data_IF_596742472930
#
_entry.id   IF_596742472930
#
_cell.length_a   1.000
_cell.length_b   1.000
_cell.length_c   1.000
_cell.angle_alpha   90.00
_cell.angle_beta   90.00
_cell.angle_gamma   90.00
#
_symmetry.space_group_name_H-M   'P 1'
#
loop_
_entity.id
_entity.type
_entity.pdbx_description
1 polymer ?
#
# COMPACT_ATOMS: atom_id res chain seq x y z
N UNK A 1 -5.61 -15.60 -31.97
CA UNK A 1 -5.86 -15.57 -30.23
C UNK A 1 -4.61 -15.23 -29.46
N UNK A 2 -4.87 -14.53 -28.41
CA UNK A 2 -3.92 -14.02 -27.66
C UNK A 2 -3.51 -15.62 -26.91
N UNK A 3 -2.46 -15.89 -26.88
CA UNK A 3 -2.17 -17.27 -25.90
C UNK A 3 -2.05 -16.74 -24.19
N UNK A 4 -3.22 -17.72 -23.80
CA UNK A 4 -3.20 -17.84 -22.34
C UNK A 4 -2.28 -18.67 -21.83
N UNK A 5 -1.77 -17.47 -21.08
CA UNK A 5 -0.45 -17.86 -20.01
C UNK A 5 -1.03 -18.90 -18.48
N UNK A 6 -0.80 -20.02 -18.13
CA UNK A 6 -0.91 -20.87 -16.54
C UNK A 6 -0.64 -19.70 -15.78
N UNK A 7 -1.64 -20.05 -14.47
CA UNK A 7 -2.20 -19.55 -13.01
C UNK A 7 -1.17 -20.56 -12.80
N UNK A 8 -0.46 -19.34 -11.65
CA UNK A 8 0.57 -20.16 -10.69
C UNK A 8 0.23 -20.01 -9.40
N UNK A 9 -0.28 -21.12 -8.60
CA UNK A 9 -0.20 -20.96 -7.25
C UNK A 9 0.62 -20.25 -6.36
N UNK A 10 -0.10 -19.03 -5.58
CA UNK A 10 0.85 -18.68 -4.63
C UNK A 10 0.26 -18.33 -3.47
N UNK A 11 1.21 -17.60 -2.09
CA UNK A 11 0.76 -16.99 -1.51
C UNK A 11 0.16 -15.27 -1.26
N UNK A 12 -0.86 -14.66 -0.94
CA UNK A 12 -1.35 -13.99 -0.80
C UNK A 12 -0.14 -12.97 -0.46
N UNK A 13 0.40 -13.33 0.24
CA UNK A 13 1.76 -12.33 0.80
C UNK A 13 3.02 -12.64 0.11
N UNK A 14 3.16 -13.21 -1.26
CA UNK A 14 4.26 -13.54 -2.13
C UNK A 14 3.83 -12.30 -3.15
N UNK A 15 2.56 -12.36 -3.07
CA UNK A 15 1.37 -11.36 -4.22
C UNK A 15 2.06 -9.66 -3.70
N UNK A 16 2.24 -9.46 -2.44
CA UNK A 16 2.27 -8.51 -1.85
C UNK A 16 3.44 -7.85 -1.55
N UNK A 17 4.47 -8.66 -1.44
CA UNK A 17 5.88 -8.82 -1.25
C UNK A 17 6.73 -8.81 -2.44
N UNK A 18 5.85 -9.21 -3.72
CA UNK A 18 6.48 -9.20 -4.87
C UNK A 18 6.00 -7.70 -5.70
N UNK A 19 7.04 -7.47 -7.27
CA UNK A 19 7.01 -6.36 -7.57
C UNK A 19 6.46 -6.29 -8.65
N UNK A 20 5.52 -5.56 -9.27
CA UNK A 20 4.24 -5.81 -10.05
C UNK A 20 5.05 -4.90 -11.77
N UNK A 21 5.01 -5.01 -13.04
CA UNK A 21 5.67 -4.77 -13.76
C UNK A 21 4.59 -4.54 -14.73
N UNK A 22 3.92 -3.32 -15.34
CA UNK A 22 3.39 -2.65 -16.50
C UNK A 22 4.17 -3.17 -17.44
N UNK A 23 3.87 -3.88 -18.35
CA UNK A 23 4.53 -3.88 -20.00
C UNK A 23 3.88 -2.69 -20.69
N UNK A 24 5.16 -2.32 -21.72
CA UNK A 24 4.34 -0.86 -22.58
C UNK A 24 3.70 -1.25 -23.78
N UNK A 25 4.13 -2.53 -23.92
CA UNK A 25 3.17 -2.99 -25.23
C UNK A 25 1.48 -3.73 -24.92
N UNK A 26 0.76 -3.13 -25.96
CA UNK A 26 -0.86 -3.64 -25.73
C UNK A 26 -0.45 -5.65 -25.91
N UNK A 27 0.53 -5.94 -26.23
CA UNK A 27 0.63 -7.10 -26.60
C UNK A 27 1.45 -7.97 -25.93
N UNK A 28 2.21 -7.58 -25.01
CA UNK A 28 3.07 -8.06 -23.49
C UNK A 28 2.08 -7.94 -22.52
N UNK A 29 1.66 -9.62 -22.05
CA UNK A 29 0.91 -9.05 -20.69
C UNK A 29 1.78 -8.93 -18.96
N UNK A 30 1.43 -7.93 -18.39
CA UNK A 30 1.57 -7.79 -17.36
C UNK A 30 1.69 -8.73 -16.49
N UNK A 31 2.92 -8.42 -15.71
CA UNK A 31 3.39 -10.04 -14.90
C UNK A 31 4.02 -8.86 -12.99
N UNK A 32 4.15 -10.02 -12.03
CA UNK A 32 4.61 -10.12 -11.05
C UNK A 32 6.29 -11.07 -10.77
N UNK A 33 7.39 -9.99 -10.61
CA UNK A 33 8.05 -10.98 -10.09
C UNK A 33 7.82 -11.10 -9.06
N UNK A 34 8.30 -12.36 -7.92
CA UNK A 34 8.27 -13.00 -6.27
C UNK A 34 9.15 -12.18 -5.91
N UNK A 35 9.50 -12.62 -4.44
CA UNK A 35 11.17 -12.31 -3.83
C UNK A 35 11.86 -13.37 -4.49
N UNK A 36 11.53 -14.29 -4.74
CA UNK A 36 12.04 -15.58 -4.92
C UNK A 36 12.49 -15.55 -6.63
N UNK A 37 12.32 -14.53 -7.44
CA UNK A 37 12.47 -14.66 -9.00
C UNK A 37 11.37 -15.11 -9.56
N UNK A 38 10.48 -15.11 -9.08
CA UNK A 38 9.38 -15.92 -9.66
C UNK A 38 8.59 -15.31 -10.91
N UNK A 39 8.72 -15.32 -12.15
CA UNK A 39 7.60 -14.66 -12.96
C UNK A 39 6.28 -14.55 -13.26
N UNK A 40 5.30 -14.15 -12.89
CA UNK A 40 3.81 -14.64 -12.72
C UNK A 40 2.79 -13.88 -13.54
N UNK A 41 2.42 -14.07 -14.11
CA UNK A 41 1.43 -13.71 -14.81
C UNK A 41 -0.04 -13.70 -14.84
N UNK A 42 -0.55 -14.67 -14.00
CA UNK A 42 -1.63 -15.30 -13.05
C UNK A 42 -1.89 -15.99 -12.11
N UNK A 43 -2.47 -15.38 -10.72
CA UNK A 43 -2.80 -15.94 -9.97
C UNK A 43 -3.23 -16.58 -9.68
N UNK A 44 -3.31 -18.06 -9.24
CA UNK A 44 -4.44 -18.59 -8.18
C UNK A 44 -4.37 -18.72 -6.78
N UNK A 45 -5.54 -18.39 -6.11
CA UNK A 45 -5.24 -18.15 -5.00
C UNK A 45 -6.66 -19.00 -3.98
N UNK A 46 -6.43 -19.72 -3.17
CA UNK A 46 -7.18 -19.98 -1.79
C UNK A 46 -7.44 -19.53 -0.74
N UNK A 47 -8.73 -19.07 -0.87
CA UNK A 47 -8.62 -17.83 0.39
C UNK A 47 -9.92 -17.63 0.85
N UNK A 48 -10.10 -16.92 2.18
CA UNK A 48 -11.24 -16.22 2.78
C UNK A 48 -12.19 -15.48 2.23
N UNK A 49 -13.33 -15.06 2.07
CA UNK A 49 -13.95 -14.03 1.53
C UNK A 49 -13.86 -13.33 3.29
N UNK A 50 -13.25 -12.27 3.37
CA UNK A 50 -13.62 -11.54 4.93
C UNK A 50 -14.48 -10.24 4.80
N UNK A 51 -14.71 -9.56 3.67
CA UNK A 51 -15.46 -8.53 3.75
C UNK A 51 -17.12 -9.14 3.21
N UNK A 52 -18.00 -7.69 3.32
CA UNK A 52 -19.40 -8.20 2.43
C UNK A 52 -18.84 -7.89 0.79
N UNK A 53 -18.92 -8.32 -0.28
CA UNK A 53 -18.98 -8.26 -1.54
C UNK A 53 -19.64 -7.11 -1.62
N UNK A 54 -19.29 -5.89 -2.48
CA UNK A 54 -19.81 -4.72 -3.03
C UNK A 54 -19.77 -5.11 -4.64
N UNK A 55 -21.11 -4.01 -4.90
CA UNK A 55 -21.12 -4.40 -6.81
C UNK A 55 -21.78 -2.88 -6.81
N UNK A 56 -21.31 -2.21 -7.65
CA UNK A 56 -21.99 -1.01 -8.12
C UNK A 56 -23.44 -0.72 -8.48
N UNK A 57 -24.16 0.20 -8.56
CA UNK A 57 -25.21 0.45 -8.84
C UNK A 57 -25.21 0.07 -10.76
N UNK A 58 -24.79 0.57 -11.26
CA UNK A 58 -24.68 0.15 -12.48
C UNK A 58 -23.21 -1.06 -12.81
N UNK A 59 -23.81 -1.71 -12.18
CA UNK A 59 -22.76 -3.50 -12.05
C UNK A 59 -21.90 -3.64 -13.01
N UNK A 60 -21.19 -1.76 -13.01
CA UNK A 60 -19.74 -2.00 -13.94
C UNK A 60 -18.56 -2.38 -13.08
N UNK A 61 -18.67 -2.34 -11.65
CA UNK A 61 -17.39 -2.62 -10.93
C UNK A 61 -17.87 -3.30 -9.74
N UNK A 62 -17.16 -4.52 -9.16
CA UNK A 62 -17.58 -4.93 -7.86
C UNK A 62 -16.06 -5.39 -7.26
N UNK A 63 -15.88 -5.87 -6.15
CA UNK A 63 -14.69 -6.01 -5.25
C UNK A 63 -15.01 -6.95 -4.06
N UNK A 64 -14.69 -7.58 -3.77
CA UNK A 64 -14.23 -8.25 -2.51
C UNK A 64 -12.62 -8.26 -1.70
N UNK A 65 -12.75 -8.65 -0.73
CA UNK A 65 -11.46 -8.81 0.18
C UNK A 65 -11.25 -10.20 0.22
N UNK A 66 -9.90 -10.67 0.47
CA UNK A 66 -9.18 -12.18 0.52
C UNK A 66 -8.68 -12.22 1.53
N UNK A 67 -8.26 -13.55 2.29
CA UNK A 67 -7.37 -13.62 3.32
C UNK A 67 -7.23 -14.91 3.32
N UNK A 68 -6.06 -15.44 2.88
CA UNK A 68 -5.46 -17.06 3.37
C UNK A 68 -4.58 -17.36 3.98
N UNK A 69 -4.41 -16.45 5.08
CA UNK A 69 -3.85 -16.26 6.67
C UNK A 69 -1.88 -15.58 6.15
N UNK A 70 -1.51 -15.56 5.29
CA UNK A 70 -0.37 -14.95 4.89
C UNK A 70 -0.22 -13.20 4.62
N UNK A 71 -1.78 -13.13 4.10
CA UNK A 71 -2.11 -11.51 3.77
C UNK A 71 -3.51 -11.30 3.82
N UNK A 72 -3.61 -9.95 3.23
CA UNK A 72 -5.39 -9.57 3.00
C UNK A 72 -4.84 -9.12 1.62
N UNK A 73 -5.85 -9.23 0.47
CA UNK A 73 -5.64 -8.64 -0.71
C UNK A 73 -6.87 -8.09 -1.40
N UNK A 74 -7.28 -7.25 -2.07
CA UNK A 74 -8.51 -6.85 -2.81
C UNK A 74 -8.97 -8.17 -4.09
N UNK A 75 -9.84 -8.49 -4.35
CA UNK A 75 -10.24 -8.86 -5.85
C UNK A 75 -11.15 -7.89 -6.25
N UNK A 76 -10.92 -7.28 -7.49
CA UNK A 76 -12.08 -6.42 -8.33
C UNK A 76 -12.13 -7.31 -9.43
N UNK A 77 -13.36 -7.14 -10.05
CA UNK A 77 -14.02 -6.80 -11.23
C UNK A 77 -14.83 -6.14 -11.77
N UNK A 78 -14.86 -5.96 -13.21
CA UNK A 78 -14.91 -5.10 -13.95
C UNK A 78 -16.18 -5.57 -14.86
N UNK A 79 -17.16 -4.55 -15.44
CA UNK A 79 -18.39 -5.02 -16.64
C UNK A 79 -18.71 -6.46 -16.25
N UNK A 80 -18.62 -7.27 -17.51
CA UNK A 80 -18.83 -8.53 -17.60
C UNK A 80 -18.52 -9.55 -16.08
N UNK A 81 -17.00 -9.08 -15.48
CA UNK A 81 -16.42 -9.92 -14.48
C UNK A 81 -17.26 -9.62 -13.17
N UNK A 82 -17.86 -8.76 -13.23
CA UNK A 82 -18.67 -8.44 -11.67
C UNK A 82 -19.81 -9.32 -11.46
N UNK A 83 -20.08 -10.44 -12.56
CA UNK A 83 -20.44 -11.67 -11.78
C UNK A 83 -20.10 -12.37 -10.99
N UNK A 84 -18.97 -12.52 -11.11
CA UNK A 84 -18.36 -13.32 -9.81
C UNK A 84 -18.21 -12.84 -8.44
N UNK A 85 -18.63 -11.81 -8.53
CA UNK A 85 -18.54 -10.73 -7.26
C UNK A 85 -19.92 -11.21 -6.49
N UNK A 86 -20.98 -11.61 -7.84
CA UNK A 86 -22.18 -11.90 -7.31
C UNK A 86 -22.68 -13.85 -6.65
N UNK A 87 -21.32 -14.25 -7.16
CA UNK A 87 -21.16 -15.81 -6.62
C UNK A 87 -20.85 -15.96 -5.83
N UNK A 88 -20.56 -14.78 -4.54
CA UNK A 88 -19.43 -14.81 -3.44
C UNK A 88 -20.07 -14.60 -1.89
N UNK A 89 -19.98 -14.79 -0.97
CA UNK A 89 -20.73 -13.90 0.26
C UNK A 89 -19.42 -14.24 1.78
N UNK A 90 -19.50 -13.21 2.26
CA UNK A 90 -18.78 -12.87 3.23
C UNK A 90 -18.59 -14.20 4.10
N UNK A 91 -17.43 -14.79 4.58
CA UNK A 91 -17.20 -16.06 5.05
C UNK A 91 -16.79 -17.36 4.30
N UNK A 92 -17.58 -17.44 2.91
CA UNK A 92 -17.26 -18.43 2.05
C UNK A 92 -15.14 -18.80 1.46
N UNK A 93 -14.96 -19.71 1.86
CA UNK A 93 -13.84 -20.22 1.20
C UNK A 93 -13.79 -20.37 -0.20
N UNK A 94 -12.94 -19.54 -0.75
CA UNK A 94 -13.01 -19.85 -2.79
C UNK A 94 -11.60 -19.59 -3.14
N UNK A 95 -11.70 -20.60 -4.16
CA UNK A 95 -10.29 -20.46 -5.29
C UNK A 95 -10.66 -19.41 -6.34
N UNK A 96 -9.68 -18.24 -6.67
CA UNK A 96 -9.77 -17.50 -7.24
C UNK A 96 -8.98 -17.37 -8.30
N UNK A 97 -8.76 -17.01 -9.65
CA UNK A 97 -8.03 -16.79 -10.44
C UNK A 97 -8.24 -15.59 -10.90
N UNK A 98 -7.22 -14.69 -11.48
CA UNK A 98 -6.50 -13.72 -12.04
C UNK A 98 -5.56 -13.03 -12.33
N UNK A 99 -5.76 -12.10 -12.95
CA UNK A 99 -4.23 -11.41 -13.02
C UNK A 99 -4.09 -10.18 -11.87
N UNK A 100 -2.65 -10.10 -11.45
CA UNK A 100 -2.61 -9.21 -10.65
C UNK A 100 -1.82 -7.65 -11.10
N UNK A 101 -2.73 -6.63 -10.71
CA UNK A 101 -2.97 -5.12 -11.16
C UNK A 101 -2.34 -4.56 -10.09
N UNK A 102 -1.82 -3.47 -10.12
CA UNK A 102 -1.28 -1.81 -9.49
C UNK A 102 -1.64 -1.15 -9.71
N UNK A 103 -2.29 -0.26 -8.02
CA UNK A 103 -2.53 0.88 -8.79
C UNK A 103 -2.20 1.71 -7.13
N UNK A 104 -1.28 2.67 -7.63
CA UNK A 104 -0.65 3.77 -6.45
C UNK A 104 -0.40 2.85 -5.03
N UNK A 105 0.45 1.64 -5.74
CA UNK A 105 1.34 0.82 -4.95
C UNK A 105 0.38 -0.66 -4.20
N UNK A 106 -0.98 0.09 -4.34
CA UNK A 106 -1.77 -1.37 -4.07
C UNK A 106 -2.11 -2.07 -4.94
N UNK A 107 -1.40 -3.47 -4.46
CA UNK A 107 -1.56 -4.25 -5.46
C UNK A 107 -3.02 -5.14 -5.30
N UNK A 108 -3.98 -5.46 -6.24
CA UNK A 108 -5.17 -5.91 -6.28
C UNK A 108 -5.33 -7.32 -7.24
N UNK A 109 -6.17 -7.98 -7.69
CA UNK A 109 -6.57 -9.20 -8.39
C UNK A 109 -7.42 -9.02 -9.31
N UNK A 110 -7.70 -8.59 -10.64
CA UNK A 110 -8.36 -8.25 -11.65
C UNK A 110 -8.98 -9.89 -11.43
N UNK A 111 -10.21 -10.25 -11.12
CA UNK A 111 -11.12 -11.55 -11.42
C UNK A 111 -11.38 -11.66 -12.70
N UNK A 112 -10.67 -13.07 -12.87
CA UNK A 112 -11.39 -13.97 -14.17
C UNK A 112 -11.97 -15.14 -13.89
N UNK A 113 -11.88 -15.36 -13.00
CA UNK A 113 -12.85 -16.91 -11.85
C UNK A 113 -12.56 -16.74 -11.03
N UNK A 114 -13.85 -17.56 -10.06
CA UNK A 114 -13.93 -17.51 -8.54
C UNK A 114 -14.79 -18.56 -8.62
N UNK A 115 -14.28 -19.72 -7.67
CA UNK A 115 -15.80 -20.95 -7.33
C UNK A 115 -15.30 -21.08 -5.84
N UNK A 116 -16.46 -21.01 -5.19
CA UNK A 116 -16.28 -21.93 -3.96
C UNK A 116 -15.97 -23.22 -3.60
N UNK A 117 -15.35 -23.52 -2.95
CA UNK A 117 -14.43 -24.81 -2.80
C UNK A 117 -14.86 -25.28 -1.38
N UNK A 118 -14.61 -26.57 -1.46
CA UNK A 118 -13.99 -27.41 0.26
C UNK A 118 -12.71 -26.84 0.79
N UNK A 119 -12.96 -27.11 2.54
CA UNK A 119 -11.84 -26.81 3.34
C UNK A 119 -10.48 -27.47 2.71
N UNK A 120 -10.64 -28.87 2.30
CA UNK A 120 -9.56 -29.44 1.66
C UNK A 120 -9.03 -28.59 0.88
N UNK A 121 -9.24 -28.26 -0.20
CA UNK A 121 -8.74 -27.20 -1.26
C UNK A 121 -7.57 -25.86 -0.75
N UNK A 122 -7.91 -25.72 0.06
CA UNK A 122 -6.63 -24.84 1.13
C UNK A 122 -5.66 -25.41 1.39
N UNK A 123 -5.89 -26.75 2.26
CA UNK A 123 -4.40 -27.59 2.65
C UNK A 123 -4.21 -28.27 1.07
N UNK A 124 -4.56 -28.62 -0.19
CA UNK A 124 -4.47 -29.48 -1.31
C UNK A 124 -2.98 -27.97 -1.69
N UNK A 125 -4.34 -26.51 -1.60
CA UNK A 125 -3.06 -25.18 -2.80
C UNK A 125 -2.29 -25.09 -1.47
N UNK A 126 -1.99 -24.96 -0.30
CA UNK A 126 -0.78 -24.55 0.43
C UNK A 126 -0.02 -26.08 -0.01
N UNK A 127 -0.07 -27.12 0.21
CA UNK A 127 1.19 -28.64 -0.08
C UNK A 127 1.46 -27.72 -1.33
N UNK A 128 0.72 -27.54 -2.59
CA UNK A 128 0.99 -27.36 -4.27
C UNK A 128 2.03 -26.64 -3.99
N UNK A 129 1.51 -25.27 -3.30
CA UNK A 129 2.39 -23.96 -3.62
C UNK A 129 3.91 -23.84 -2.86
N UNK A 130 3.79 -24.48 -1.82
CA UNK A 130 5.17 -25.28 -0.87
C UNK A 130 5.88 -25.81 -1.62
N UNK A 131 5.27 -26.90 -2.59
CA UNK A 131 6.33 -28.40 -3.22
C UNK A 131 6.67 -26.97 -4.49
N UNK A 132 5.86 -26.61 -5.01
CA UNK A 132 6.25 -25.87 -6.03
C UNK A 132 7.43 -24.35 -5.64
N UNK A 133 7.43 -23.89 -4.58
CA UNK A 133 8.33 -23.25 -4.12
C UNK A 133 9.66 -24.03 -3.62
N UNK A 134 9.50 -25.19 -2.49
CA UNK A 134 10.97 -25.81 -2.49
C UNK A 134 11.70 -26.37 -4.14
N UNK A 135 10.89 -26.61 -4.71
CA UNK A 135 11.41 -27.09 -5.95
C UNK A 135 12.22 -25.90 -6.67
N UNK A 136 11.71 -24.54 -6.97
CA UNK A 136 12.08 -23.48 -7.16
C UNK A 136 13.36 -22.71 -6.59
N UNK A 137 13.38 -22.77 -5.14
CA UNK A 137 13.96 -22.68 -4.62
C UNK A 137 15.51 -22.93 -4.14
N UNK A 138 16.00 -24.55 -5.07
CA UNK A 138 17.17 -24.92 -5.15
C UNK A 138 17.73 -23.91 -6.75
N UNK A 139 16.76 -24.35 -7.76
CA UNK A 139 17.19 -23.40 -8.98
C UNK A 139 17.67 -21.65 -8.55
N UNK A 140 16.66 -21.17 -7.91
CA UNK A 140 16.92 -19.37 -7.41
C UNK A 140 17.54 -19.56 -7.30
N UNK A 141 18.31 -20.31 -6.04
CA UNK A 141 19.66 -20.02 -5.06
C UNK A 141 20.84 -20.28 -6.31
N UNK A 142 21.09 -21.00 -6.90
CA UNK A 142 22.33 -21.38 -7.84
C UNK A 142 22.19 -20.48 -8.66
N UNK A 143 21.19 -19.42 -9.31
CA UNK A 143 20.59 -18.54 -10.08
C UNK A 143 20.87 -17.00 -9.67
N UNK A 144 20.81 -17.13 -8.23
CA UNK A 144 21.05 -15.84 -7.60
C UNK A 144 22.88 -15.73 -7.51
N UNK A 145 23.38 -16.99 -7.41
CA UNK A 145 24.82 -17.05 -6.86
C UNK A 145 25.40 -17.03 -8.00
N UNK A 146 25.10 -17.77 -9.44
CA UNK A 146 25.91 -17.29 -10.56
C UNK A 146 25.40 -15.55 -10.92
N UNK A 147 24.61 -14.70 -10.83
CA UNK A 147 24.38 -13.84 -11.18
C UNK A 147 25.49 -12.81 -10.36
N UNK A 148 25.58 -13.14 -8.98
CA UNK A 148 25.72 -12.29 -7.95
C UNK A 148 27.36 -12.15 -8.07
N UNK A 149 28.15 -13.43 -9.15
CA UNK A 149 29.43 -13.80 -9.04
C UNK A 149 29.64 -12.66 -10.63
N UNK A 150 29.04 -13.12 -11.54
CA UNK A 150 29.14 -13.22 -13.26
C UNK A 150 28.18 -12.03 -13.70
N UNK A 151 27.00 -11.46 -13.29
CA UNK A 151 26.12 -11.06 -13.29
C UNK A 151 25.34 -11.12 -15.18
N UNK A 152 24.96 -10.79 -15.53
CA UNK A 152 24.12 -10.89 -17.06
C UNK A 152 25.92 -11.04 -18.27
N UNK A 153 26.94 -12.39 -17.98
CA UNK A 153 27.11 -12.75 -18.87
C UNK A 153 27.67 -13.64 -20.00
N UNK A 154 27.87 -13.76 -21.28
CA UNK A 154 27.94 -15.38 -21.97
C UNK A 154 28.42 -16.31 -20.98
N UNK A 155 29.64 -15.70 -19.99
CA UNK A 155 29.79 -16.96 -19.19
C UNK A 155 28.61 -17.42 -18.19
N UNK A 156 28.42 -16.87 -17.45
CA UNK A 156 26.91 -16.73 -16.95
C UNK A 156 25.87 -17.99 -16.91
N UNK A 157 25.55 -17.64 -18.46
CA UNK A 157 24.84 -18.40 -19.53
C UNK A 157 24.90 -19.52 -19.83
N UNK A 158 26.49 -19.82 -19.79
CA UNK A 158 26.94 -21.13 -20.03
C UNK A 158 26.79 -21.98 -18.67
N UNK A 159 27.47 -21.32 -17.79
CA UNK A 159 27.40 -22.02 -15.96
C UNK A 159 25.82 -22.43 -15.50
N UNK A 160 25.24 -21.31 -16.11
CA UNK A 160 23.38 -21.82 -15.51
C UNK A 160 22.72 -23.05 -16.30
N UNK A 161 23.15 -22.65 -17.71
CA UNK A 161 22.87 -23.99 -18.72
C UNK A 161 23.35 -25.55 -17.61
N UNK A 162 24.71 -25.79 -17.96
CA UNK A 162 25.39 -26.86 -16.96
C UNK A 162 24.85 -27.29 -15.49
N UNK A 163 24.09 -26.25 -14.71
CA UNK A 163 23.39 -26.23 -13.66
C UNK A 163 22.14 -26.40 -13.91
N UNK A 164 21.68 -26.55 -15.16
CA UNK A 164 20.20 -26.74 -14.93
C UNK A 164 19.30 -25.56 -14.75
N UNK A 165 19.56 -23.95 -14.63
CA UNK A 165 19.13 -23.21 -14.22
C UNK A 165 19.28 -22.40 -15.92
N UNK A 166 17.75 -21.87 -16.21
CA UNK A 166 17.31 -21.12 -17.46
C UNK A 166 17.99 -20.01 -17.26
N UNK A 167 18.63 -19.32 -18.89
CA UNK A 167 18.95 -17.87 -18.91
C UNK A 167 17.48 -17.11 -18.29
N UNK A 168 16.60 -17.15 -18.44
CA UNK A 168 15.39 -16.85 -18.40
C UNK A 168 15.33 -16.14 -16.86
N UNK A 169 15.88 -17.09 -15.90
CA UNK A 169 15.66 -16.79 -14.97
C UNK A 169 16.65 -15.84 -14.40
N UNK A 170 17.88 -15.89 -14.99
CA UNK A 170 19.01 -14.69 -14.68
C UNK A 170 18.52 -13.66 -14.69
N UNK A 171 17.45 -13.30 -16.24
CA UNK A 171 16.99 -12.72 -16.49
C UNK A 171 15.89 -11.61 -15.86
N UNK A 172 15.04 -12.37 -15.12
CA UNK A 172 14.15 -11.97 -14.05
C UNK A 172 14.84 -11.67 -12.75
N UNK A 173 16.49 -12.39 -12.41
CA UNK A 173 16.54 -11.93 -10.98
C UNK A 173 17.69 -10.91 -11.64
N UNK A 174 18.10 -10.43 -12.69
CA UNK A 174 18.82 -8.64 -13.23
C UNK A 174 17.35 -7.49 -12.81
N UNK A 175 16.63 -8.27 -13.89
CA UNK A 175 15.02 -7.30 -13.25
C UNK A 175 14.58 -6.97 -12.11
N UNK A 176 14.76 -8.18 -11.41
CA UNK A 176 14.37 -8.17 -9.99
C UNK A 176 14.62 -6.98 -9.33
N UNK A 177 16.58 -6.92 -8.92
CA UNK A 177 17.42 -6.46 -8.71
C UNK A 177 17.37 -5.17 -8.77
N UNK A 178 17.00 -4.77 -10.13
CA UNK A 178 16.30 -3.34 -10.79
C UNK A 178 15.48 -2.32 -10.17
N UNK A 179 14.45 -3.41 -10.04
CA UNK A 179 13.09 -2.59 -8.90
C UNK A 179 13.69 -2.71 -7.40
N UNK A 180 14.52 -3.39 -7.19
CA UNK A 180 14.44 -3.69 -5.75
C UNK A 180 15.65 -2.21 -5.24
N UNK A 181 16.32 -2.00 -6.07
CA UNK A 181 16.72 -0.64 -6.38
C UNK A 181 16.16 0.61 -6.17
N UNK A 182 15.52 0.62 -7.35
CA UNK A 182 14.60 1.68 -7.27
C UNK A 182 13.45 1.89 -6.33
N UNK A 183 12.46 0.67 -5.62
CA UNK A 183 12.19 0.88 -4.43
C UNK A 183 13.03 1.94 -3.34
N UNK A 184 13.92 0.94 -3.43
CA UNK A 184 15.15 1.04 -1.85
C UNK A 184 15.51 2.68 -2.41
N UNK A 185 15.57 3.53 -3.55
CA UNK A 185 15.99 4.68 -3.75
C UNK A 185 14.45 5.71 -3.37
N UNK A 186 13.42 5.23 -3.84
CA UNK A 186 12.18 6.09 -3.82
C UNK A 186 11.93 6.19 -1.82
N UNK A 187 12.01 4.80 -1.73
CA UNK A 187 11.87 5.04 -0.06
C UNK A 187 13.33 6.17 0.69
N UNK A 188 14.01 5.84 0.13
CA UNK A 188 14.94 6.75 0.64
C UNK A 188 14.76 8.26 0.21
N UNK A 189 14.59 8.57 -0.39
CA UNK A 189 13.51 10.12 -1.08
C UNK A 189 12.35 10.43 -0.46
N UNK A 190 11.72 9.44 -0.40
CA UNK A 190 10.34 9.69 0.79
C UNK A 190 10.90 9.94 2.11
N UNK A 191 11.71 9.54 2.56
CA UNK A 191 12.25 9.74 4.11
C UNK A 191 12.70 10.86 4.50
N UNK A 192 13.92 11.50 2.90
CA UNK A 192 14.66 12.84 3.20
C UNK A 192 13.75 13.82 3.16
N UNK A 193 12.48 13.72 2.21
CA UNK A 193 11.53 14.56 1.65
C UNK A 193 10.86 14.91 3.06
N UNK A 194 10.40 13.70 3.64
CA UNK A 194 9.80 13.98 5.17
C UNK A 194 10.93 14.67 5.94
N UNK A 195 11.66 14.35 6.09
CA UNK A 195 13.04 15.42 7.14
C UNK A 195 13.14 16.60 7.30
N UNK A 196 13.26 16.88 5.36
CA UNK A 196 13.44 18.44 5.10
C UNK A 196 12.08 18.85 5.34
N UNK A 197 10.60 18.37 4.87
CA UNK A 197 9.36 19.04 5.93
C UNK A 197 8.96 19.54 7.07
N UNK A 198 9.88 18.46 8.08
CA UNK A 198 10.00 18.69 9.14
C UNK A 198 11.02 19.41 9.69
N UNK A 199 12.02 19.84 9.02
CA UNK A 199 13.39 20.76 8.92
C UNK A 199 12.43 22.53 8.97
N UNK A 200 11.64 22.08 7.79
CA UNK A 200 10.93 23.16 7.17
C UNK A 200 10.11 24.00 8.28
N UNK A 201 9.17 22.91 9.27
CA UNK A 201 8.36 23.44 9.94
C UNK A 201 8.90 24.94 10.99
N UNK A 202 8.70 25.99 10.36
CA UNK A 202 8.87 27.00 11.34
C UNK A 202 8.89 27.17 12.82
N UNK A 203 10.29 27.12 13.00
CA UNK A 203 11.00 27.39 14.77
C UNK A 203 9.51 27.61 15.44
N UNK A 204 8.36 27.48 16.95
CA UNK A 204 7.43 28.00 16.63
C UNK A 204 8.34 29.80 18.19
N UNK A 205 7.98 30.65 17.35
CA UNK A 205 8.31 31.54 18.32
C UNK A 205 8.26 31.73 19.19
N UNK A 206 9.00 32.05 20.14
CA UNK A 206 8.84 31.32 21.89
C UNK A 206 8.16 32.69 22.06
N UNK A 207 7.90 33.72 21.60
CA UNK A 207 7.13 34.74 22.19
C UNK A 207 5.53 34.48 21.85
N UNK A 208 5.36 33.63 20.59
CA UNK A 208 3.70 33.04 20.23
C UNK A 208 3.33 32.14 21.43
N UNK A 209 4.05 31.41 21.75
CA UNK A 209 3.82 30.02 22.79
C UNK A 209 3.36 31.39 24.04
N UNK A 210 4.08 32.31 24.53
CA UNK A 210 3.86 33.00 25.80
C UNK A 210 2.00 33.60 25.95
N UNK A 211 2.00 34.06 24.45
CA UNK A 211 0.59 34.67 24.53
C UNK A 211 -0.02 33.56 24.18
N UNK A 212 -0.23 32.45 23.01
CA UNK A 212 -0.81 31.44 22.87
C UNK A 212 -1.51 30.97 25.04
N UNK A 213 -0.57 30.93 25.69
CA UNK A 213 -0.66 30.37 27.43
C UNK A 213 -1.32 31.49 27.88
N UNK A 214 -0.49 32.69 27.83
CA UNK A 214 -1.65 33.78 28.39
C UNK A 214 -2.81 34.26 28.01
N UNK A 215 -3.35 33.76 26.72
CA UNK A 215 -4.90 33.63 26.09
C UNK A 215 -5.73 32.89 26.93
N UNK A 216 -5.07 31.01 26.51
CA UNK A 216 -5.82 30.60 27.58
C UNK A 216 -5.84 30.12 29.27
N UNK A 217 -4.88 30.94 29.90
CA UNK A 217 -5.06 31.26 31.14
C UNK A 217 -6.08 32.01 31.65
N UNK A 218 -5.76 33.40 30.53
CA UNK A 218 -7.34 34.31 30.21
C UNK A 218 -9.03 34.06 30.46
N UNK A 219 -8.93 32.91 29.00
CA UNK A 219 -10.12 32.55 28.93
C UNK A 219 -10.86 31.05 30.30
N UNK A 220 -9.47 30.46 30.98
CA UNK A 220 -10.13 29.57 31.88
C UNK A 220 -10.55 30.10 33.27
N UNK A 221 -9.61 31.16 33.61
CA UNK A 221 -9.89 32.34 34.80
C UNK A 221 -11.56 32.93 34.52
N UNK A 222 -12.53 32.98 33.39
CA UNK A 222 -13.06 33.56 33.22
C UNK A 222 -14.64 32.70 32.94
N UNK A 223 -15.65 32.19 33.98
CA UNK A 223 -16.56 31.28 33.46
C UNK A 223 -17.46 31.42 32.37
N UNK A 224 -16.90 32.52 31.15
CA UNK A 224 -17.87 33.14 30.46
C UNK A 224 -16.63 33.45 29.03
N UNK A 225 -18.14 33.10 27.85
CA UNK A 225 -16.83 33.94 26.56
C UNK A 225 -16.52 35.30 26.90
N UNK A 226 -15.30 35.18 26.65
CA UNK A 226 -14.55 36.71 26.30
C UNK A 226 -13.92 37.17 24.26
N UNK A 227 -14.80 38.31 24.84
CA UNK A 227 -14.75 39.41 23.49
C UNK A 227 -13.43 38.91 22.90
N UNK A 228 -13.18 39.19 21.88
CA UNK A 228 -11.61 39.37 21.18
C UNK A 228 -10.94 40.75 21.84
N UNK A 229 -11.89 41.57 21.65
CA UNK A 229 -11.53 43.50 22.48
C UNK A 229 -11.28 43.26 23.64
N UNK A 230 -11.85 42.29 24.65
CA UNK A 230 -10.97 42.21 25.57
C UNK A 230 -10.27 41.41 25.83
N UNK A 231 -10.00 40.24 25.58
CA UNK A 231 -8.37 39.45 25.12
C UNK A 231 -7.37 40.76 24.91
N UNK A 232 -7.68 41.04 23.56
CA UNK A 232 -6.65 42.09 22.99
C UNK A 232 -6.19 43.19 24.24
N UNK A 233 -7.17 44.08 24.76
CA UNK A 233 -7.36 44.93 25.78
C UNK A 233 -6.49 44.68 27.13
N UNK A 234 -6.47 42.98 27.69
CA UNK A 234 -5.90 42.74 28.74
C UNK A 234 -4.56 42.33 28.35
N UNK A 235 -4.24 41.82 27.03
CA UNK A 235 -2.96 40.87 26.60
C UNK A 235 -2.57 41.85 26.64
N UNK A 236 -2.72 43.22 25.93
CA UNK A 236 -1.55 44.21 25.05
C UNK A 236 -0.57 44.49 25.86
N UNK A 237 -0.60 44.56 26.95
CA UNK A 237 0.37 44.68 27.85
C UNK A 237 1.82 44.22 27.70
N UNK A 238 1.41 42.95 27.50
CA UNK A 238 2.52 42.19 27.75
C UNK A 238 2.83 41.59 25.80
N UNK A 239 1.77 41.61 24.72
CA UNK A 239 1.85 41.19 23.45
C UNK A 239 1.63 42.35 22.76
N UNK A 240 2.57 42.35 21.45
CA UNK A 240 1.68 42.68 20.41
C UNK A 240 -0.04 42.81 19.84
N UNK A 241 -0.98 43.38 19.38
CA UNK A 241 -1.89 43.16 18.76
C UNK A 241 -2.28 41.66 17.72
N UNK A 242 -0.58 41.85 16.72
CA UNK A 242 -0.88 41.36 15.43
C UNK A 242 -0.18 39.34 16.63
N UNK A 243 0.00 39.40 17.47
CA UNK A 243 0.69 38.06 18.20
C UNK A 243 0.01 37.51 18.85
N UNK A 244 -1.44 38.69 19.36
CA UNK A 244 -2.48 37.77 20.16
C UNK A 244 -3.60 37.40 19.00
N UNK A 245 -3.12 38.20 18.14
CA UNK A 245 -4.55 37.42 16.99
C UNK A 245 -3.68 36.28 16.48
N UNK A 246 -2.60 36.44 16.00
CA UNK A 246 -2.31 34.59 15.65
C UNK A 246 -2.38 34.14 17.10
N UNK A 247 -2.06 34.18 17.83
CA UNK A 247 -2.22 33.03 19.04
C UNK A 247 -3.56 32.71 19.00
N UNK A 248 -4.55 33.41 19.17
CA UNK A 248 -6.33 33.15 18.89
C UNK A 248 -6.26 32.40 17.56
N UNK A 249 -5.68 32.94 16.70
CA UNK A 249 -5.68 31.98 15.02
C UNK A 249 -5.38 30.48 15.36
N UNK A 250 -4.13 30.23 15.99
CA UNK A 250 -3.23 28.87 16.30
C UNK A 250 -4.31 28.09 16.86
N UNK A 251 -4.60 28.81 18.17
CA UNK A 251 -5.28 28.25 19.32
C UNK A 251 -6.74 27.70 18.85
N UNK A 252 -7.78 28.49 17.65
CA UNK A 252 -8.73 27.93 17.17
C UNK A 252 -8.45 26.78 16.11
N UNK A 253 -7.02 26.77 15.71
CA UNK A 253 -6.99 26.03 14.28
C UNK A 253 -6.37 24.72 14.78
N UNK A 254 -5.78 24.94 16.64
CA UNK A 254 -5.64 23.55 17.34
C UNK A 254 -6.26 22.71 17.99
N UNK A 255 -7.45 23.11 18.13
CA UNK A 255 -9.13 23.12 18.58
C UNK A 255 -8.89 23.18 20.38
N UNK A 256 -8.03 24.22 20.71
CA UNK A 256 -7.88 24.30 22.33
C UNK A 256 -9.12 25.67 22.73
N UNK A 257 -9.60 26.02 21.80
CA UNK A 257 -10.82 27.46 21.75
C UNK A 257 -11.76 27.12 21.14
N UNK A 258 -12.85 27.54 21.45
CA UNK A 258 -13.95 27.68 20.28
C UNK A 258 -14.57 29.03 20.23
N UNK A 259 -15.37 29.78 19.38
CA UNK A 259 -16.05 30.95 19.17
C UNK A 259 -17.94 30.36 19.07
N UNK A 260 -18.33 30.62 20.13
CA UNK A 260 -19.58 30.12 20.44
C UNK A 260 -20.34 31.31 19.99
N UNK A 261 -20.01 32.78 19.81
CA UNK A 261 -20.36 33.67 19.29
C UNK A 261 -19.46 34.00 18.41
N UNK A 262 -19.82 35.07 17.54
CA UNK A 262 -19.01 36.13 16.50
C UNK A 262 -18.18 37.34 17.09
N UNK A 263 -16.92 37.16 16.94
CA UNK A 263 -15.79 37.36 18.36
C UNK A 263 -15.97 37.59 19.67
N UNK A 264 -16.32 36.37 19.81
CA UNK A 264 -16.11 35.71 21.26
C UNK A 264 -15.64 34.64 21.41
N UNK A 265 -14.51 34.18 22.78
CA UNK A 265 -13.82 32.60 22.65
C UNK A 265 -14.25 32.20 24.16
N UNK A 266 -14.33 30.78 24.41
CA UNK A 266 -14.42 30.02 24.83
C UNK A 266 -13.00 28.95 25.15
N UNK A 267 -12.41 28.32 26.07
CA UNK A 267 -12.34 27.04 25.97
C UNK A 267 -12.91 26.27 25.63
N UNK A 268 -12.09 25.10 24.93
CA UNK A 268 -13.35 23.99 25.00
C UNK A 268 -12.82 22.89 25.97
#
# INVERSE_FOLDING_TARGET
MKKRLPANRLYISDILDGYYIKSDGDLEPNYLITKDARKVYRVKIVATVVREPFISEDETYGKFQLDDGTGTIWALAFRDDTRFVKLVKKGDLVQVIGKVAEWRDDKQILVEGVAKVDPNMMILHRFETLKEKAEHAAKARAAFEIYNLYGITAKAKVIAKNKGVSEDLLLTIDELYTLMLEHRNAEVEEELFEEEIEEEKPEENPELEKAKKAVMDLLKEKAKPLSHRFIVKKLSQEFSEELIEEAITRLLAEGEIYEPETGYYEPL
#
